data_IF_209282875018
#
_entry.id   IF_209282875018
#
_cell.length_a   1.000
_cell.length_b   1.000
_cell.length_c   1.000
_cell.angle_alpha   90.00
_cell.angle_beta   90.00
_cell.angle_gamma   90.00
#
_symmetry.space_group_name_H-M   'P 1'
#
loop_
_entity.id
_entity.type
_entity.pdbx_description
1 polymer ?
#
# COMPACT_ATOMS: atom_id res chain seq x y z
N UNK A 1 -56.99 40.84 -9.12
CA UNK A 1 -55.42 42.03 -8.97
C UNK A 1 -55.59 42.14 -7.64
N UNK A 2 -54.31 41.90 -6.88
CA UNK A 2 -53.44 41.51 -7.26
C UNK A 2 -52.63 41.17 -5.56
N UNK A 3 -53.06 39.89 -4.85
CA UNK A 3 -52.31 40.08 -2.98
C UNK A 3 -50.52 40.37 -3.18
N UNK A 4 -50.20 41.20 -2.28
CA UNK A 4 -48.56 40.99 -2.21
C UNK A 4 -48.03 39.79 -1.56
N UNK A 5 -46.69 39.76 -1.85
CA UNK A 5 -46.43 38.37 -1.68
C UNK A 5 -45.22 38.88 -0.23
N UNK A 6 -46.18 37.31 0.29
CA UNK A 6 -45.20 37.28 1.86
C UNK A 6 -43.49 36.83 1.37
N UNK A 7 -42.80 37.83 2.49
CA UNK A 7 -41.39 37.01 2.21
C UNK A 7 -41.29 36.04 3.04
N UNK A 8 -40.82 34.90 2.11
CA UNK A 8 -40.26 33.64 2.72
C UNK A 8 -38.38 33.67 2.94
N UNK A 9 -37.86 34.28 3.96
CA UNK A 9 -36.32 34.17 4.28
C UNK A 9 -36.10 33.02 3.82
N UNK A 10 -35.89 32.28 2.91
CA UNK A 10 -34.68 31.31 3.10
C UNK A 10 -33.45 30.92 3.50
N UNK A 11 -33.94 30.64 4.59
CA UNK A 11 -32.12 30.45 5.87
C UNK A 11 -31.75 29.40 4.92
N UNK A 12 -30.24 29.53 4.24
CA UNK A 12 -29.03 28.91 3.67
C UNK A 12 -28.57 28.33 5.05
N UNK A 13 -28.93 26.88 4.97
CA UNK A 13 -28.04 25.91 5.79
C UNK A 13 -26.72 25.59 5.31
N UNK A 14 -26.07 25.96 6.18
CA UNK A 14 -24.49 25.79 5.94
C UNK A 14 -24.30 24.24 5.46
N UNK A 15 -23.61 23.97 4.66
CA UNK A 15 -23.43 22.84 4.12
C UNK A 15 -22.46 21.80 4.98
N UNK A 16 -22.83 21.02 5.96
CA UNK A 16 -21.83 20.00 6.64
C UNK A 16 -21.10 19.26 5.74
N UNK A 17 -19.88 19.37 5.82
CA UNK A 17 -18.67 18.90 5.08
C UNK A 17 -19.12 17.32 4.63
N UNK A 18 -19.23 16.36 3.96
CA UNK A 18 -19.83 15.27 3.76
C UNK A 18 -18.76 15.06 4.28
N UNK A 19 -18.79 13.87 4.91
CA UNK A 19 -18.30 12.12 5.35
C UNK A 19 -17.31 12.21 4.43
N UNK A 20 -17.24 11.76 3.62
CA UNK A 20 -15.80 11.75 2.36
C UNK A 20 -15.06 12.59 2.45
N UNK A 21 -15.33 13.42 2.47
CA UNK A 21 -14.40 14.68 2.27
C UNK A 21 -13.27 15.34 3.48
N UNK A 22 -13.82 15.05 4.81
CA UNK A 22 -13.22 14.79 5.95
C UNK A 22 -12.72 13.57 5.95
N UNK A 23 -12.74 12.35 5.19
CA UNK A 23 -12.01 11.36 5.20
C UNK A 23 -10.83 11.23 4.42
N UNK A 24 -11.07 12.56 3.01
CA UNK A 24 -9.86 12.57 2.32
C UNK A 24 -8.72 12.93 2.89
N UNK A 25 -9.36 14.17 3.63
CA UNK A 25 -8.70 14.91 4.07
C UNK A 25 -7.69 14.27 5.44
N UNK A 26 -8.13 13.71 6.05
CA UNK A 26 -7.45 12.76 7.22
C UNK A 26 -6.56 11.70 6.63
N UNK A 27 -6.83 11.13 5.39
CA UNK A 27 -5.51 10.29 4.67
C UNK A 27 -4.45 11.20 4.17
N UNK A 28 -5.08 12.51 3.58
CA UNK A 28 -3.86 12.89 3.09
C UNK A 28 -3.07 14.02 4.42
N UNK A 29 -3.37 13.90 5.47
CA UNK A 29 -2.83 14.56 6.10
C UNK A 29 -1.86 13.29 7.30
N UNK A 30 -2.51 12.31 7.03
CA UNK A 30 -1.49 10.98 7.56
C UNK A 30 -0.41 10.64 6.69
N UNK A 31 -0.88 10.66 5.07
CA UNK A 31 0.31 10.66 4.16
C UNK A 31 0.99 11.73 4.07
N UNK A 32 0.97 13.16 4.55
CA UNK A 32 1.47 14.26 4.21
C UNK A 32 3.44 13.35 5.23
N UNK A 33 2.01 13.73 6.94
CA UNK A 33 3.44 13.44 7.93
C UNK A 33 4.02 12.35 7.56
N UNK A 34 3.63 11.11 7.33
CA UNK A 34 4.50 9.82 7.02
C UNK A 34 5.97 10.21 5.70
N UNK A 35 5.53 10.79 4.64
CA UNK A 35 6.29 11.61 3.50
C UNK A 35 7.54 12.49 4.35
N UNK A 36 6.79 13.45 5.74
CA UNK A 36 7.63 13.86 5.96
C UNK A 36 8.76 13.17 6.64
N UNK A 37 8.39 12.18 7.94
CA UNK A 37 9.29 11.49 8.15
C UNK A 37 10.31 10.66 7.47
N UNK A 38 9.73 10.08 5.91
CA UNK A 38 10.64 9.31 5.54
C UNK A 38 11.70 9.81 4.67
N UNK A 39 13.06 9.11 4.58
CA UNK A 39 14.21 9.66 4.07
C UNK A 39 14.16 8.56 2.93
N UNK A 40 14.08 8.28 1.97
CA UNK A 40 15.25 7.12 1.12
C UNK A 40 16.45 7.65 0.72
N UNK A 41 17.24 6.47 1.31
CA UNK A 41 18.67 6.37 1.16
C UNK A 41 19.00 5.27 -0.07
N UNK A 42 19.54 5.34 -0.96
CA UNK A 42 19.96 3.96 -1.73
C UNK A 42 21.52 3.34 -1.14
N UNK A 43 20.87 1.89 -1.28
CA UNK A 43 22.34 1.52 -0.71
C UNK A 43 23.83 1.90 -1.32
N UNK A 44 23.70 2.19 -2.57
CA UNK A 44 25.01 2.50 -3.56
C UNK A 44 25.02 3.92 -2.98
N UNK A 45 24.68 4.73 -2.14
CA UNK A 45 24.81 6.12 -1.60
C UNK A 45 25.89 5.77 -0.46
N UNK A 46 25.07 4.97 0.11
CA UNK A 46 25.69 4.69 1.58
C UNK A 46 27.00 3.58 1.64
N UNK A 47 26.98 2.91 0.19
CA UNK A 47 28.25 2.40 0.65
C UNK A 47 29.27 3.41 0.11
N UNK A 48 29.02 4.68 -1.30
CA UNK A 48 30.20 5.61 -1.00
C UNK A 48 30.39 6.23 0.03
N UNK A 49 29.52 6.66 0.96
CA UNK A 49 29.91 7.81 2.03
C UNK A 49 30.73 6.96 2.81
N UNK A 50 30.77 5.47 3.12
CA UNK A 50 31.34 4.79 4.08
C UNK A 50 32.67 4.22 3.19
N UNK A 51 32.86 3.95 2.50
CA UNK A 51 33.96 3.60 1.41
C UNK A 51 35.04 4.92 1.64
N UNK A 52 34.42 5.92 1.38
CA UNK A 52 35.21 7.91 1.31
C UNK A 52 35.43 7.87 2.88
N UNK A 53 34.94 7.03 3.78
CA UNK A 53 35.19 7.35 5.33
C UNK A 53 36.19 6.24 5.75
N UNK A 54 36.26 4.88 5.02
CA UNK A 54 37.61 3.61 5.00
C UNK A 54 38.28 4.26 4.50
N UNK A 55 38.50 5.33 2.96
CA UNK A 55 39.58 5.70 2.36
C UNK A 55 40.20 6.94 3.40
N UNK A 56 39.43 7.61 3.97
CA UNK A 56 40.11 8.49 5.00
C UNK A 56 40.83 8.16 6.23
N UNK A 57 40.73 6.75 5.96
CA UNK A 57 41.18 5.93 7.65
C UNK A 57 40.37 5.73 8.85
N UNK A 58 38.92 7.19 8.77
CA UNK A 58 38.00 7.17 9.64
C UNK A 58 37.42 6.07 10.26
N UNK A 59 37.66 4.98 9.37
CA UNK A 59 36.31 3.63 9.42
C UNK A 59 37.43 2.25 8.83
N UNK A 60 37.41 1.10 9.75
CA UNK A 60 37.61 -0.19 8.94
C UNK A 60 36.94 -0.39 7.83
N UNK A 61 37.34 -1.07 7.07
CA UNK A 61 36.53 -1.93 5.87
C UNK A 61 35.21 -3.18 6.25
N UNK A 62 35.63 -3.53 7.83
CA UNK A 62 35.18 -4.18 8.27
C UNK A 62 33.72 -3.63 9.20
N UNK A 63 34.47 -2.78 9.27
CA UNK A 63 33.33 -1.78 10.14
C UNK A 63 32.62 -1.52 9.42
N UNK A 64 32.57 -1.01 8.32
CA UNK A 64 31.91 -0.37 7.25
C UNK A 64 30.85 -1.12 6.54
N UNK A 65 31.46 -2.85 6.44
CA UNK A 65 30.61 -3.28 6.13
C UNK A 65 29.56 -3.96 7.39
N UNK A 66 29.77 -4.08 8.33
CA UNK A 66 28.80 -4.10 9.45
C UNK A 66 27.77 -3.13 9.29
N UNK A 67 28.26 -1.62 9.05
CA UNK A 67 26.95 -0.88 9.80
C UNK A 67 26.02 -0.73 8.24
N UNK A 68 26.94 -1.12 7.26
CA UNK A 68 25.94 -1.18 6.05
C UNK A 68 25.10 -1.84 5.64
N UNK A 69 25.48 -3.57 6.17
CA UNK A 69 24.46 -4.64 7.15
C UNK A 69 23.28 -4.31 7.75
N UNK A 70 23.94 -3.52 8.76
CA UNK A 70 23.00 -3.10 9.46
C UNK A 70 22.08 -1.62 9.66
N UNK A 71 22.51 -1.02 8.93
CA UNK A 71 21.29 0.12 7.91
C UNK A 71 20.22 -0.82 7.15
N UNK A 72 20.80 -1.67 6.38
CA UNK A 72 19.87 -2.39 5.43
C UNK A 72 18.58 -2.79 5.91
N UNK A 73 19.59 -3.41 7.20
CA UNK A 73 17.96 -4.39 7.99
C UNK A 73 17.14 -3.62 8.70
N UNK A 74 17.41 -2.56 9.30
CA UNK A 74 16.99 -1.15 10.09
C UNK A 74 16.13 -0.66 8.62
N UNK A 75 16.63 -0.32 7.56
CA UNK A 75 15.66 0.66 6.63
C UNK A 75 14.67 -0.56 5.94
N UNK A 76 14.84 -1.91 6.01
CA UNK A 76 13.81 -2.87 5.98
C UNK A 76 12.69 -2.91 6.28
N UNK A 77 12.56 -2.44 7.41
CA UNK A 77 12.41 -2.75 8.96
C UNK A 77 11.46 -1.42 9.24
N UNK A 78 11.77 -0.65 9.07
CA UNK A 78 11.38 0.85 9.03
C UNK A 78 9.93 1.07 7.80
N UNK A 79 10.62 0.57 6.51
CA UNK A 79 9.49 0.53 5.31
C UNK A 79 8.43 -0.55 5.67
N UNK A 80 8.81 -1.86 6.46
CA UNK A 80 7.69 -2.52 6.65
C UNK A 80 6.81 -1.75 7.67
N UNK A 81 6.81 -1.23 9.00
CA UNK A 81 6.47 -0.14 9.80
C UNK A 81 5.48 0.79 8.87
N UNK A 82 6.33 1.87 8.28
CA UNK A 82 5.18 2.80 6.91
C UNK A 82 4.65 1.90 6.39
N UNK A 83 4.55 0.98 5.84
CA UNK A 83 3.51 0.33 4.84
C UNK A 83 2.51 -0.32 5.98
N UNK A 84 3.09 -1.06 6.78
CA UNK A 84 1.64 -0.89 7.76
C UNK A 84 0.63 0.17 8.25
N UNK A 85 1.47 1.31 8.18
CA UNK A 85 0.87 2.26 8.94
C UNK A 85 -0.22 2.75 7.82
N UNK A 86 0.36 2.44 6.63
CA UNK A 86 -0.57 3.27 4.93
C UNK A 86 -1.69 2.27 5.04
N UNK A 87 -1.63 1.12 4.98
CA UNK A 87 -2.52 0.28 5.21
C UNK A 87 -3.14 0.26 6.45
N UNK A 88 -3.26 0.96 7.19
CA UNK A 88 -4.10 1.13 8.90
C UNK A 88 -4.63 2.45 8.08
N UNK A 89 -4.05 3.27 7.45
CA UNK A 89 -4.78 5.03 7.36
C UNK A 89 -5.56 4.43 6.23
N UNK A 90 -5.32 4.02 5.16
CA UNK A 90 -6.60 2.69 4.58
C UNK A 90 -7.51 2.19 4.81
N UNK A 91 -7.31 1.44 5.70
CA UNK A 91 -8.38 0.40 6.87
C UNK A 91 -8.65 1.31 7.29
N UNK A 92 -8.79 2.80 7.86
CA UNK A 92 -9.45 3.20 8.90
C UNK A 92 -10.30 4.26 8.13
N UNK A 93 -10.00 4.61 6.43
CA UNK A 93 -10.94 5.23 5.63
C UNK A 93 -11.95 4.21 4.99
N UNK A 94 -11.93 3.02 5.65
CA UNK A 94 -12.73 1.42 4.79
C UNK A 94 -13.35 1.23 5.99
N UNK A 95 -13.47 2.24 7.16
CA UNK A 95 -14.48 1.59 8.34
C UNK A 95 -16.07 1.60 8.56
N UNK A 96 -16.36 0.84 6.75
CA UNK A 96 -17.83 0.46 6.73
C UNK A 96 -17.60 -0.87 6.04
N UNK A 97 -18.71 -1.60 6.70
CA UNK A 97 -18.30 -3.34 6.39
C UNK A 97 -19.32 -3.52 4.60
N UNK A 98 -19.91 -2.29 4.54
CA UNK A 98 -21.01 -2.15 2.97
C UNK A 98 -19.64 -1.66 1.93
N UNK A 99 -18.52 -1.08 2.10
CA UNK A 99 -17.90 -0.68 1.02
C UNK A 99 -16.46 -1.11 0.59
N UNK A 100 -16.17 -2.08 1.39
CA UNK A 100 -15.61 -3.04 1.26
C UNK A 100 -15.52 -3.73 -0.29
N UNK A 101 -17.01 -3.91 -0.57
CA UNK A 101 -17.14 -4.79 -2.32
C UNK A 101 -17.62 -3.33 -3.50
N UNK A 102 -17.00 -1.86 -2.56
CA UNK A 102 -16.79 -1.06 -3.70
C UNK A 102 -15.35 -0.19 -3.44
N UNK A 103 -14.34 -1.10 -3.29
CA UNK A 103 -13.41 -0.62 -3.05
C UNK A 103 -13.63 0.24 -4.55
N UNK A 104 -13.30 1.74 -4.34
CA UNK A 104 -12.52 2.54 -5.02
C UNK A 104 -11.59 1.86 -6.08
N UNK A 105 -11.46 2.62 -7.54
CA UNK A 105 -10.18 1.78 -8.47
C UNK A 105 -9.35 2.77 -8.16
N UNK A 106 -9.41 3.38 -7.94
CA UNK A 106 -8.31 4.28 -6.85
C UNK A 106 -7.66 3.66 -6.06
N UNK A 107 -7.95 3.23 -4.81
CA UNK A 107 -7.93 2.63 -3.65
C UNK A 107 -7.40 1.07 -4.15
N UNK A 108 -7.68 0.29 -4.73
CA UNK A 108 -7.20 -0.67 -5.35
C UNK A 108 -6.22 -0.46 -6.42
N UNK A 109 -5.70 0.40 -6.73
CA UNK A 109 -4.62 0.63 -7.69
C UNK A 109 -3.45 0.99 -6.69
N UNK A 110 -3.82 1.81 -5.72
CA UNK A 110 -2.12 2.30 -4.71
C UNK A 110 -2.36 0.38 -4.16
N UNK A 111 -2.92 -0.14 -3.48
CA UNK A 111 -2.74 -1.23 -3.29
C UNK A 111 -2.04 -2.36 -4.28
N UNK A 112 -1.87 -2.39 -5.40
CA UNK A 112 -1.59 -2.69 -6.11
C UNK A 112 -0.11 -2.52 -6.56
N UNK A 113 0.49 -1.23 -6.32
CA UNK A 113 2.00 -0.10 -6.00
C UNK A 113 2.43 -0.67 -5.29
N UNK A 114 1.86 -1.08 -3.89
CA UNK A 114 1.93 -1.74 -2.24
C UNK A 114 2.56 -3.24 -2.77
N UNK A 115 1.85 -3.74 -3.41
CA UNK A 115 2.21 -5.08 -3.20
C UNK A 115 3.70 -4.96 -4.45
N UNK A 116 3.46 -4.46 -5.37
CA UNK A 116 4.79 -4.55 -6.25
C UNK A 116 5.76 -4.28 -5.63
N UNK A 117 5.67 -2.83 -4.54
CA UNK A 117 7.42 -2.33 -3.71
C UNK A 117 7.62 -3.19 -2.68
N UNK A 118 6.70 -4.14 -2.10
CA UNK A 118 6.76 -4.89 -1.60
C UNK A 118 7.71 -6.68 -1.95
N UNK A 119 7.70 -6.95 -3.14
CA UNK A 119 8.28 -8.11 -4.08
C UNK A 119 9.20 -7.38 -4.36
N UNK A 120 9.57 -6.09 -4.67
CA UNK A 120 10.94 -5.08 -5.27
C UNK A 120 11.49 -5.17 -4.13
N UNK A 121 11.04 -4.77 -3.08
CA UNK A 121 11.79 -4.49 -2.00
C UNK A 121 12.57 -5.59 -1.45
N UNK A 122 12.13 -6.74 -1.63
CA UNK A 122 12.38 -8.75 -0.93
C UNK A 122 12.11 -8.35 0.26
N UNK A 123 10.91 -7.65 0.62
CA UNK A 123 10.03 -8.17 1.73
C UNK A 123 9.22 -9.40 1.60
N UNK A 124 9.62 -10.71 0.98
CA UNK A 124 8.90 -11.61 -0.02
C UNK A 124 8.81 -12.96 1.32
N UNK A 125 8.76 -12.86 2.51
CA UNK A 125 8.26 -13.39 3.46
C UNK A 125 6.88 -13.90 3.36
N UNK A 126 5.78 -13.04 2.95
CA UNK A 126 4.99 -12.67 2.81
C UNK A 126 3.78 -13.81 2.36
N UNK A 127 2.62 -13.46 1.95
CA UNK A 127 2.10 -14.29 0.37
C UNK A 127 1.65 -13.40 -0.89
N UNK A 128 1.76 -13.25 -2.05
CA UNK A 128 2.45 -12.35 -2.93
C UNK A 128 1.18 -11.42 -3.50
N UNK A 129 0.03 -11.55 -2.49
CA UNK A 129 -1.23 -10.60 -2.76
C UNK A 129 -1.66 -9.70 -1.24
N UNK A 130 -1.29 -8.89 -0.80
CA UNK A 130 -1.72 -8.91 0.58
C UNK A 130 -3.29 -8.55 0.69
N UNK A 131 -3.79 -9.10 1.88
CA UNK A 131 -5.21 -9.03 2.53
C UNK A 131 -5.71 -9.90 1.45
N UNK A 132 -5.28 -10.92 0.76
CA UNK A 132 -6.30 -12.19 -0.28
C UNK A 132 -7.28 -12.81 0.43
N UNK A 133 -7.14 -13.33 1.69
CA UNK A 133 -8.94 -13.63 2.18
C UNK A 133 -9.94 -12.91 2.16
N UNK A 134 -9.49 -11.44 2.22
CA UNK A 134 -10.67 -10.31 2.21
C UNK A 134 -11.66 -10.00 0.57
N UNK A 135 -10.36 -10.33 -0.59
CA UNK A 135 -10.54 -9.89 -1.84
C UNK A 135 -11.96 -10.75 -2.43
N UNK A 136 -12.41 -10.05 -3.29
CA UNK A 136 -13.44 -10.79 -4.13
C UNK A 136 -12.59 -11.19 -5.50
N UNK A 137 -13.13 -12.21 -5.90
CA UNK A 137 -12.69 -12.65 -7.59
C UNK A 137 -11.91 -12.17 -8.37
N UNK A 138 -12.91 -10.62 -8.85
CA UNK A 138 -11.99 -9.70 -9.66
C UNK A 138 -11.09 -8.83 -9.26
N UNK A 139 -10.90 -8.44 -7.98
CA UNK A 139 -9.92 -7.91 -7.77
C UNK A 139 -8.55 -9.07 -7.74
N UNK A 140 -8.72 -9.97 -6.89
CA UNK A 140 -7.77 -11.28 -7.19
C UNK A 140 -7.34 -11.28 -8.80
N UNK A 141 -7.97 -11.03 -9.76
CA UNK A 141 -7.68 -11.27 -10.50
C UNK A 141 -6.69 -9.98 -11.13
N UNK A 142 -7.20 -9.15 -10.98
CA UNK A 142 -6.64 -7.51 -11.22
C UNK A 142 -5.33 -7.71 -10.50
N UNK A 143 -4.90 -8.24 -9.52
CA UNK A 143 -3.28 -8.33 -8.99
C UNK A 143 -2.59 -9.41 -9.50
N UNK A 144 -2.99 -10.49 -10.39
CA UNK A 144 -2.72 -11.30 -11.00
C UNK A 144 -1.71 -11.02 -11.90
N UNK A 145 -2.38 -9.68 -12.77
CA UNK A 145 -0.94 -9.13 -13.98
C UNK A 145 0.43 -9.01 -14.07
N UNK A 146 0.73 -8.73 -12.34
CA UNK A 146 1.78 -8.66 -12.68
C UNK A 146 2.61 -9.75 -11.12
N UNK A 147 2.32 -10.76 -11.14
CA UNK A 147 2.99 -11.85 -10.23
C UNK A 147 3.74 -12.77 -11.54
N UNK A 148 5.28 -13.19 -11.01
CA UNK A 148 6.11 -13.78 -11.85
C UNK A 148 4.88 -15.57 -11.89
N UNK A 149 5.82 -16.23 -12.53
CA UNK A 149 5.10 -17.60 -12.78
C UNK A 149 5.38 -18.56 -11.48
N UNK A 150 6.36 -18.08 -10.46
CA UNK A 150 6.79 -18.77 -9.13
C UNK A 150 5.99 -18.43 -7.81
N UNK A 151 4.97 -16.94 -7.91
CA UNK A 151 4.34 -16.71 -7.30
C UNK A 151 2.90 -16.72 -8.04
N UNK A 152 2.23 -16.94 -9.12
CA UNK A 152 1.07 -17.39 -9.78
C UNK A 152 1.42 -18.68 -8.95
N UNK A 153 2.10 -19.31 -8.95
CA UNK A 153 1.99 -20.87 -8.35
C UNK A 153 1.78 -21.07 -6.79
N UNK A 154 2.44 -20.31 -6.11
CA UNK A 154 1.71 -20.22 -5.12
C UNK A 154 0.37 -19.94 -4.61
N UNK A 155 0.19 -18.40 -5.25
CA UNK A 155 -1.23 -18.31 -4.91
C UNK A 155 -2.25 -19.27 -5.36
N UNK A 156 -1.66 -20.17 -6.85
CA UNK A 156 -3.05 -21.44 -6.88
C UNK A 156 -3.00 -22.30 -5.86
N UNK A 157 -1.89 -22.21 -5.17
CA UNK A 157 -1.56 -23.18 -4.03
C UNK A 157 -2.00 -23.23 -3.03
N UNK A 158 -2.38 -22.24 -2.39
CA UNK A 158 -3.01 -21.33 -1.52
C UNK A 158 -4.36 -21.44 -2.05
N UNK A 159 -5.00 -20.84 -3.33
CA UNK A 159 -6.29 -20.81 -3.26
C UNK A 159 -6.97 -22.02 -3.64
N UNK A 160 -6.16 -23.34 -4.10
CA UNK A 160 -6.68 -24.65 -3.98
C UNK A 160 -7.26 -25.18 -2.53
N UNK A 161 -6.08 -24.42 -1.61
CA UNK A 161 -6.39 -24.94 -0.18
C UNK A 161 -6.99 -24.27 0.68
N UNK A 162 -7.61 -23.34 0.49
CA UNK A 162 -8.82 -22.19 1.60
C UNK A 162 -9.75 -22.11 0.77
N UNK A 163 -9.69 -21.01 -0.62
CA UNK A 163 -11.70 -20.73 -1.45
C UNK A 163 -12.08 -21.22 -2.34
N UNK A 164 -11.03 -22.12 -2.95
CA UNK A 164 -11.22 -23.17 -4.32
C UNK A 164 -11.86 -22.43 -5.60
N UNK A 165 -12.03 -21.04 -5.28
CA UNK A 165 -12.92 -19.92 -6.95
C UNK A 165 -12.40 -20.50 -8.03
N UNK A 166 -12.81 -21.26 -8.45
CA UNK A 166 -12.77 -21.44 -9.96
C UNK A 166 -12.38 -20.58 -11.12
N UNK A 167 -12.91 -19.37 -11.11
CA UNK A 167 -12.66 -18.77 -11.77
C UNK A 167 -11.14 -17.72 -11.61
N UNK A 168 -10.71 -17.98 -10.31
CA UNK A 168 -9.51 -17.31 -9.61
C UNK A 168 -8.13 -18.46 -9.98
N UNK A 169 -8.94 -19.81 -10.02
CA UNK A 169 -7.58 -20.61 -10.66
C UNK A 169 -8.01 -20.87 -12.19
N UNK A 170 -9.00 -20.76 -13.07
CA UNK A 170 -8.86 -20.76 -13.98
C UNK A 170 -8.00 -19.38 -14.82
N UNK A 171 -8.30 -18.31 -13.87
CA UNK A 171 -7.37 -17.00 -14.16
C UNK A 171 -6.04 -16.97 -14.51
N UNK A 172 -5.32 -17.72 -13.17
CA UNK A 172 -3.91 -18.23 -12.50
C UNK A 172 -3.47 -19.47 -13.64
N UNK A 173 -3.85 -20.54 -13.83
CA UNK A 173 -3.96 -21.03 -15.32
C UNK A 173 -3.37 -20.75 -16.34
N UNK A 174 -4.63 -19.71 -17.00
CA UNK A 174 -4.07 -18.87 -18.49
C UNK A 174 -3.29 -17.88 -18.10
N UNK A 175 -2.44 -17.60 -17.48
CA UNK A 175 -1.81 -16.48 -16.72
C UNK A 175 0.16 -17.81 -16.78
N UNK A 176 -0.18 -19.05 -16.46
CA UNK A 176 1.12 -20.27 -16.29
C UNK A 176 1.08 -20.75 -17.67
N UNK A 177 -0.02 -21.03 -18.43
CA UNK A 177 0.32 -21.70 -19.91
C UNK A 177 -0.14 -20.41 -21.03
#
# INVERSE_FOLDING_TARGET
MTQPKSSSARSRKAARPSKSAQTDENVSRGLRELLTRAVMLPTELLREAMDDAVRRGRMTRADAEELIQSLIAIGRRQTEDVLADVEQLLGRSRGDAADRRRATPAADRVLREVDRARRVAGLGGGFPISGYDELAAAQIISRLDGLTPAELRKVRDYERKHGNRKTVLSAIERKLG
#
